data_IF_736050245873
#
_entry.id   IF_736050245873
#
_cell.length_a   1.000
_cell.length_b   1.000
_cell.length_c   1.000
_cell.angle_alpha   90.00
_cell.angle_beta   90.00
_cell.angle_gamma   90.00
#
_symmetry.space_group_name_H-M   'P 1'
#
loop_
_entity.id
_entity.type
_entity.pdbx_description
1 polymer ?
#
# COMPACT_ATOMS: atom_id res chain seq x y z
N UNK A 1 7.71 14.97 -6.42
CA UNK A 1 6.13 15.06 -6.80
C UNK A 1 5.64 13.72 -6.95
N UNK A 2 6.34 13.01 -5.87
CA UNK A 2 6.50 11.20 -5.72
C UNK A 2 6.09 10.58 -4.34
N UNK A 3 5.33 10.71 -3.68
CA UNK A 3 4.63 10.13 -2.77
C UNK A 3 3.26 9.19 -2.93
N UNK A 4 3.03 8.97 -4.37
CA UNK A 4 1.64 8.26 -4.93
C UNK A 4 2.19 6.41 -5.70
N UNK A 5 3.02 6.65 -5.76
CA UNK A 5 4.27 5.83 -6.38
C UNK A 5 4.28 4.48 -5.68
N UNK A 6 4.45 4.53 -4.57
CA UNK A 6 4.48 3.02 -3.77
C UNK A 6 2.93 2.45 -3.69
N UNK A 7 2.26 2.80 -3.45
CA UNK A 7 0.61 2.24 -3.89
C UNK A 7 0.65 1.91 -5.01
N UNK A 8 0.43 2.54 -6.13
CA UNK A 8 0.08 2.18 -7.67
C UNK A 8 1.15 1.27 -7.95
N UNK A 9 2.48 0.49 -7.30
CA UNK A 9 3.48 -0.04 -7.42
C UNK A 9 3.00 -1.54 -6.34
N UNK A 10 2.21 -1.22 -5.35
CA UNK A 10 1.58 -2.26 -4.68
C UNK A 10 0.07 -3.02 -5.01
N UNK A 11 0.12 -1.97 -5.73
CA UNK A 11 -1.32 -2.59 -6.18
C UNK A 11 -1.19 -3.51 -7.79
N UNK A 12 -0.29 -3.51 -8.06
CA UNK A 12 0.40 -4.02 -9.64
C UNK A 12 1.24 -5.58 -9.56
N UNK A 13 1.84 -5.12 -7.86
CA UNK A 13 2.73 -6.18 -7.49
C UNK A 13 1.15 -7.58 -6.82
N UNK A 14 0.30 -6.86 -6.70
CA UNK A 14 -1.05 -7.75 -5.94
C UNK A 14 -1.73 -8.47 -7.00
N UNK A 15 -2.07 -7.48 -7.86
CA UNK A 15 -2.05 -8.10 -9.36
C UNK A 15 -1.63 -9.61 -9.72
N UNK A 16 -0.18 -9.00 -9.57
CA UNK A 16 0.20 -9.97 -10.35
C UNK A 16 0.76 -11.42 -9.27
N UNK A 17 0.56 -11.31 -8.13
CA UNK A 17 0.23 -12.09 -7.01
C UNK A 17 -0.76 -13.00 -6.81
N UNK A 18 -2.18 -12.44 -7.53
CA UNK A 18 -3.17 -12.87 -7.61
C UNK A 18 -3.87 -11.87 -8.71
N UNK A 19 -4.30 -13.05 -9.38
CA UNK A 19 -4.91 -12.63 -11.28
C UNK A 19 -6.29 -12.53 -10.40
N UNK A 20 -6.74 -12.64 -9.32
CA UNK A 20 -7.96 -12.47 -9.03
C UNK A 20 -8.55 -11.10 -7.88
N UNK A 21 -7.38 -10.16 -7.79
CA UNK A 21 -7.45 -9.29 -7.48
C UNK A 21 -8.06 -7.74 -8.53
N UNK A 22 -8.68 -7.02 -7.34
CA UNK A 22 -9.47 -6.15 -8.65
C UNK A 22 -9.01 -5.17 -7.51
N UNK A 23 -8.83 -3.95 -8.47
CA UNK A 23 -8.43 -2.39 -7.51
C UNK A 23 -9.67 -2.07 -6.55
N UNK A 24 -10.86 -1.86 -7.01
CA UNK A 24 -12.58 -2.09 -7.05
C UNK A 24 -12.77 -2.92 -6.07
N UNK A 25 -12.02 -4.12 -5.45
CA UNK A 25 -12.36 -4.56 -3.67
C UNK A 25 -11.55 -3.26 -3.14
N UNK A 26 -10.95 -2.78 -3.14
CA UNK A 26 -10.85 -1.59 -2.35
C UNK A 26 -11.61 -0.72 -2.27
N UNK A 27 -12.24 -0.42 -1.01
CA UNK A 27 -13.06 0.07 -0.63
C UNK A 27 -12.71 1.71 0.12
N UNK A 28 -11.20 1.77 0.59
CA UNK A 28 -10.76 2.94 0.90
C UNK A 28 -9.15 2.42 1.65
N UNK A 29 -8.50 3.63 1.58
CA UNK A 29 -7.46 3.69 2.40
C UNK A 29 -7.17 4.37 3.44
N UNK A 30 -7.59 3.54 4.90
CA UNK A 30 -7.51 4.34 5.87
C UNK A 30 -6.75 5.23 6.37
N UNK A 31 -5.40 4.85 6.36
CA UNK A 31 -3.85 5.19 6.73
C UNK A 31 -2.77 4.93 6.03
N UNK A 32 -2.14 5.62 6.18
CA UNK A 32 -0.56 4.91 5.63
C UNK A 32 0.64 5.39 5.85
N UNK A 33 1.94 4.93 5.62
CA UNK A 33 2.92 5.39 6.32
C UNK A 33 4.23 5.10 5.05
N UNK A 34 5.66 6.27 5.18
CA UNK A 34 5.75 6.00 4.29
C UNK A 34 7.20 6.13 5.19
N UNK A 35 8.76 5.01 4.34
CA UNK A 35 9.87 5.04 5.56
C UNK A 35 10.87 5.36 3.70
N UNK A 36 11.40 6.50 3.46
CA UNK A 36 12.40 6.69 2.53
C UNK A 36 13.54 6.96 2.85
N UNK A 37 14.49 5.88 2.50
CA UNK A 37 16.30 5.98 2.51
C UNK A 37 16.49 6.63 1.42
N UNK A 38 18.09 6.34 1.50
CA UNK A 38 18.86 6.89 -0.18
C UNK A 38 18.50 5.64 -0.63
N UNK A 39 18.62 4.54 -0.54
CA UNK A 39 18.83 3.27 -1.19
C UNK A 39 17.40 2.54 -0.65
N UNK A 40 16.56 2.85 0.19
CA UNK A 40 15.40 1.66 0.12
C UNK A 40 13.70 2.69 0.78
N UNK A 41 12.96 2.45 0.06
CA UNK A 41 11.67 2.55 -0.03
C UNK A 41 10.93 1.58 1.28
N UNK A 42 9.79 1.92 1.65
CA UNK A 42 9.07 0.97 2.44
C UNK A 42 7.66 2.15 2.80
N UNK A 43 6.89 1.14 2.62
CA UNK A 43 5.26 1.78 2.20
C UNK A 43 4.10 1.36 3.54
N UNK A 44 3.51 1.26 4.35
CA UNK A 44 2.62 0.79 4.66
C UNK A 44 1.26 1.11 4.29
N UNK A 45 0.53 0.69 4.06
CA UNK A 45 -1.20 0.99 3.77
C UNK A 45 -2.42 0.25 4.96
N UNK A 46 -2.99 0.85 5.33
CA UNK A 46 -4.22 -0.09 5.50
C UNK A 46 -5.33 0.32 4.71
N UNK A 47 -5.32 -0.85 4.30
CA UNK A 47 -6.94 -0.89 3.29
C UNK A 47 -7.96 -1.83 4.03
N UNK A 48 -9.35 -1.08 3.76
CA UNK A 48 -10.47 -0.95 4.11
C UNK A 48 -11.17 -2.03 2.58
N UNK A 49 -11.89 -3.25 2.93
CA UNK A 49 -12.33 -3.63 1.08
C UNK A 49 -13.54 -4.09 1.58
N UNK A 50 -14.24 -3.87 0.06
CA UNK A 50 -15.95 -3.87 -0.22
C UNK A 50 -16.20 -5.12 0.77
N UNK A 51 -15.83 -5.65 1.03
CA UNK A 51 -16.26 -6.75 1.86
C UNK A 51 -16.21 -6.63 3.50
N UNK A 52 -15.59 -5.37 3.79
CA UNK A 52 -15.76 -5.30 5.34
C UNK A 52 -14.29 -5.69 6.00
N UNK A 53 -13.73 -6.77 5.41
CA UNK A 53 -12.42 -6.56 5.63
C UNK A 53 -11.58 -5.95 5.48
N UNK A 54 -10.17 -5.91 6.38
CA UNK A 54 -9.59 -4.95 6.64
C UNK A 54 -7.64 -5.43 6.60
N UNK A 55 -7.25 -4.56 5.43
CA UNK A 55 -5.85 -5.31 5.44
C UNK A 55 -4.88 -4.01 5.00
N UNK A 56 -3.17 -4.59 6.07
CA UNK A 56 -2.10 -4.22 6.31
C UNK A 56 -1.37 -4.76 4.72
N UNK A 57 -1.13 -4.10 4.15
CA UNK A 57 -0.25 -3.72 2.90
C UNK A 57 1.01 -3.06 3.16
N UNK A 58 2.03 -4.05 3.30
CA UNK A 58 3.71 -3.53 3.16
C UNK A 58 4.25 -3.90 2.04
N UNK A 59 4.71 -2.70 1.46
CA UNK A 59 5.02 -2.33 0.52
C UNK A 59 6.99 -2.05 0.47
N UNK A 60 7.81 -2.89 0.15
CA UNK A 60 9.55 -2.44 0.04
C UNK A 60 9.73 -2.32 -1.28
N UNK A 61 10.38 -1.17 -1.32
CA UNK A 61 11.22 -1.00 -2.31
C UNK A 61 12.62 -1.21 -2.50
N UNK A 62 13.27 -2.18 -3.08
CA UNK A 62 14.88 -2.67 -2.90
C UNK A 62 15.45 -1.76 -3.75
N UNK A 63 17.06 -1.64 -3.81
CA UNK A 63 17.49 -1.07 -4.46
C UNK A 63 18.01 -2.04 -5.85
N UNK A 64 17.89 -2.35 -7.00
CA UNK A 64 18.47 -3.50 -7.64
C UNK A 64 19.67 -3.63 -8.00
N UNK A 65 20.47 -2.32 -7.88
CA UNK A 65 21.96 -2.71 -8.24
C UNK A 65 22.24 -3.49 -6.70
N UNK A 66 21.94 -3.28 -5.56
CA UNK A 66 22.21 -4.17 -3.88
C UNK A 66 22.10 -5.35 -4.57
N UNK A 67 20.87 -5.76 -5.56
CA UNK A 67 20.09 -7.45 -5.84
C UNK A 67 18.88 -7.11 -4.44
N UNK A 68 18.67 -6.55 -4.36
CA UNK A 68 17.33 -6.16 -3.40
C UNK A 68 15.91 -6.05 -4.42
N UNK A 69 15.09 -7.55 -4.11
CA UNK A 69 14.34 -7.46 -4.76
C UNK A 69 13.15 -6.24 -4.09
N UNK A 70 12.04 -6.06 -4.69
CA UNK A 70 10.33 -5.22 -5.02
C UNK A 70 9.58 -6.46 -3.99
N UNK A 71 9.10 -6.18 -2.95
CA UNK A 71 7.88 -7.24 -2.26
C UNK A 71 7.08 -6.59 -1.51
N UNK A 72 5.97 -7.72 -1.35
CA UNK A 72 4.26 -6.73 -1.19
C UNK A 72 4.21 -7.85 -0.25
N UNK A 73 4.25 -7.44 1.44
CA UNK A 73 3.34 -8.39 2.56
C UNK A 73 2.25 -8.26 2.79
N UNK A 74 1.10 -9.00 2.86
CA UNK A 74 -0.23 -8.53 3.25
C UNK A 74 -0.53 -9.11 4.29
N UNK A 75 -1.31 -8.90 5.16
CA UNK A 75 -1.51 -9.11 6.66
C UNK A 75 -3.17 -8.65 6.92
N UNK A 76 -3.38 -9.45 7.33
CA UNK A 76 -5.42 -9.05 7.70
C UNK A 76 -5.60 -8.78 9.35
N UNK A 77 -6.14 -7.28 9.61
CA UNK A 77 -6.03 -7.01 10.24
C UNK A 77 -7.64 -6.92 11.02
N UNK A 78 -7.35 -6.75 12.12
CA UNK A 78 -9.15 -6.63 13.42
C UNK A 78 -9.01 -5.06 13.19
N UNK A 79 -10.43 -5.06 13.55
CA UNK A 79 -11.00 -3.48 13.72
C UNK A 79 -10.49 -2.54 14.24
N UNK A 80 -10.01 -1.45 14.04
CA UNK A 80 -8.82 -0.48 14.79
C UNK A 80 -7.65 -0.67 14.84
N UNK A 81 -7.18 -2.07 14.30
CA UNK A 81 -5.73 -1.97 15.09
C UNK A 81 -4.82 -1.79 13.34
N UNK A 82 -3.80 -0.85 14.76
CA UNK A 82 -2.82 -0.09 13.85
C UNK A 82 -1.28 -0.76 13.64
N UNK A 83 -1.12 -1.14 12.83
CA UNK A 83 0.11 -2.01 12.50
C UNK A 83 1.69 -1.24 13.22
N UNK A 84 2.25 -1.64 14.19
CA UNK A 84 3.69 -0.82 13.87
C UNK A 84 4.26 -0.47 12.28
N UNK A 85 4.59 0.67 12.22
CA UNK A 85 5.40 1.33 11.08
C UNK A 85 6.94 1.22 11.44
N UNK A 86 7.91 1.08 10.05
CA UNK A 86 8.85 1.24 10.42
C UNK A 86 9.75 2.42 11.13
N UNK A 87 10.52 2.26 11.85
CA UNK A 87 11.69 3.56 12.28
C UNK A 87 11.35 4.31 11.01
N UNK A 88 11.21 5.66 12.51
CA UNK A 88 11.20 7.09 11.59
C UNK A 88 9.84 7.26 10.99
N UNK A 89 9.13 6.37 10.27
CA UNK A 89 7.68 6.12 9.68
C UNK A 89 6.99 7.32 10.38
N UNK A 90 5.90 7.72 10.02
CA UNK A 90 4.80 8.75 10.66
C UNK A 90 3.88 8.68 9.88
N UNK A 91 2.44 7.64 10.51
CA UNK A 91 1.27 7.48 9.35
C UNK A 91 0.47 8.79 9.19
N UNK A 92 0.02 8.77 7.95
CA UNK A 92 -0.77 10.11 8.16
C UNK A 92 -2.59 9.49 7.54
N UNK A 93 -3.09 10.27 7.28
CA UNK A 93 -4.65 10.52 6.47
C UNK A 93 -4.53 10.29 4.94
N UNK A 94 -4.32 9.31 4.31
CA UNK A 94 -4.24 9.36 2.94
C UNK A 94 -5.74 9.96 2.12
N UNK A 95 -6.09 10.75 2.00
CA UNK A 95 -7.18 11.86 1.75
C UNK A 95 -7.17 11.47 -0.09
N UNK A 96 -5.35 12.24 -0.13
CA UNK A 96 -5.17 12.34 -1.76
C UNK A 96 -5.22 10.68 -2.34
N UNK A 97 -4.80 9.78 -1.91
CA UNK A 97 -4.28 8.55 -2.55
C UNK A 97 -5.83 7.70 -2.28
N UNK A 98 -6.94 8.17 -1.76
CA UNK A 98 -8.17 7.97 -2.02
C UNK A 98 -9.16 8.45 -2.75
N UNK A 99 -8.64 9.58 -2.99
CA UNK A 99 -9.18 10.69 -4.63
C UNK A 99 -8.67 9.80 -5.74
N UNK A 100 -6.89 9.56 -5.86
CA UNK A 100 -6.70 8.95 -7.25
C UNK A 100 -7.36 7.23 -7.29
N UNK A 101 -7.47 6.77 -5.84
CA UNK A 101 -7.82 5.35 -6.10
C UNK A 101 -9.76 5.59 -6.67
N UNK A 102 -10.62 6.21 -6.28
CA UNK A 102 -11.49 6.67 -7.07
C UNK A 102 -11.77 6.98 -8.30
N UNK A 103 -10.53 7.73 -8.90
CA UNK A 103 -10.57 8.02 -10.17
C UNK A 103 -10.01 6.29 -10.75
N UNK A 104 -8.86 6.07 -10.38
CA UNK A 104 -8.66 4.69 -10.31
C UNK A 104 -9.58 3.32 -10.62
N UNK A 105 -10.39 3.22 -9.76
CA UNK A 105 -11.28 2.43 -10.11
C UNK A 105 -12.79 2.75 -10.87
N UNK A 106 -12.60 3.86 -11.63
CA UNK A 106 -13.06 3.58 -13.11
C UNK A 106 -13.26 3.39 -14.27
N UNK A 107 -11.74 3.24 -14.21
CA UNK A 107 -11.24 2.55 -15.56
C UNK A 107 -10.92 1.28 -15.61
N UNK A 108 -10.67 0.58 -14.61
CA UNK A 108 -10.60 -0.98 -14.24
C UNK A 108 -12.27 -1.51 -14.36
#
# INVERSE_FOLDING_TARGET
MDEDWGFARAADLARTADESFALAQIAAIEAAWVSADLDRGAFGFVLSMTNGQRLYWRYTSGDPEAGRAEDLAVTELTEGQIPPSDDDARWYKPDRLNAQLAVLRRFT
#
